data_IF_569327237020
#
_entry.id   IF_569327237020
#
_cell.length_a   1.000
_cell.length_b   1.000
_cell.length_c   1.000
_cell.angle_alpha   90.00
_cell.angle_beta   90.00
_cell.angle_gamma   90.00
#
_symmetry.space_group_name_H-M   'P 1'
#
loop_
_entity.id
_entity.type
_entity.pdbx_description
1 polymer ?
#
# COMPACT_ATOMS: atom_id res chain seq x y z
N UNK A 1 -11.79 2.66 7.87
CA UNK A 1 -10.39 2.13 9.05
C UNK A 1 -11.15 1.06 9.15
N UNK A 2 -11.78 0.18 9.31
CA UNK A 2 -12.05 -1.11 8.89
C UNK A 2 -11.61 -2.00 8.27
N UNK A 3 -11.67 -1.33 7.25
CA UNK A 3 -11.19 -1.40 5.75
C UNK A 3 -9.21 -1.97 5.77
N UNK A 4 -8.65 -0.50 6.06
CA UNK A 4 -7.47 -0.71 6.33
C UNK A 4 -7.21 -1.74 7.33
N UNK A 5 -8.05 -1.79 8.86
CA UNK A 5 -7.14 -2.96 9.35
C UNK A 5 -7.21 -3.85 8.79
N UNK A 6 -7.97 -4.44 7.78
CA UNK A 6 -8.19 -5.84 7.49
C UNK A 6 -6.92 -5.69 6.60
N UNK A 7 -6.85 -5.15 5.74
CA UNK A 7 -5.52 -5.25 4.99
C UNK A 7 -4.27 -5.51 5.63
N UNK A 8 -3.95 -4.18 6.75
CA UNK A 8 -3.25 -4.46 7.38
C UNK A 8 -3.23 -5.97 8.25
N UNK A 9 -4.07 -6.76 8.52
CA UNK A 9 -3.98 -7.59 9.08
C UNK A 9 -3.71 -8.87 8.74
N UNK A 10 -4.00 -8.55 6.84
CA UNK A 10 -3.38 -9.60 6.20
C UNK A 10 -1.92 -10.08 5.74
N UNK A 11 -1.56 -8.70 6.10
CA UNK A 11 -0.36 -8.24 5.56
C UNK A 11 0.57 -9.20 6.79
N UNK A 12 -0.11 -8.71 8.17
CA UNK A 12 0.74 -9.07 9.23
C UNK A 12 0.91 -10.58 9.42
N UNK A 13 -0.40 -11.28 8.98
CA UNK A 13 -0.44 -12.90 8.67
C UNK A 13 0.80 -13.29 7.70
N UNK A 14 0.63 -12.35 7.02
CA UNK A 14 2.48 -12.86 5.88
C UNK A 14 3.59 -12.51 6.45
N UNK A 15 3.61 -12.29 7.49
CA UNK A 15 4.82 -11.67 8.46
C UNK A 15 5.86 -10.12 7.53
N UNK A 16 4.60 -9.33 7.28
CA UNK A 16 5.00 -8.49 6.87
C UNK A 16 4.64 -7.35 8.18
N UNK A 17 5.74 -6.88 8.67
CA UNK A 17 5.79 -6.24 9.41
C UNK A 17 5.79 -3.94 9.53
N UNK A 18 6.48 -4.04 8.35
CA UNK A 18 7.01 -2.48 7.73
C UNK A 18 5.94 -2.08 7.00
N UNK A 19 5.07 -1.45 7.75
CA UNK A 19 3.42 -0.84 6.84
C UNK A 19 3.78 0.73 7.00
N UNK A 20 3.19 1.52 6.01
CA UNK A 20 3.06 3.02 5.76
C UNK A 20 1.98 2.99 5.45
N UNK A 21 1.38 3.89 5.02
CA UNK A 21 0.46 4.79 4.96
C UNK A 21 -0.13 6.05 4.37
N UNK A 22 0.01 6.71 3.68
CA UNK A 22 -0.33 8.30 2.86
C UNK A 22 -1.14 8.63 4.30
N UNK A 23 -0.53 9.58 5.01
CA UNK A 23 -0.83 10.40 6.21
C UNK A 23 -2.21 11.30 5.96
N UNK A 24 -2.62 11.56 4.66
CA UNK A 24 -3.89 12.41 4.55
C UNK A 24 -4.95 12.03 5.05
N UNK A 25 -5.25 10.51 5.11
CA UNK A 25 -6.08 9.78 5.18
C UNK A 25 -6.97 10.53 6.86
N UNK A 26 -5.92 10.77 7.44
CA UNK A 26 -6.20 11.21 9.09
C UNK A 26 -6.20 12.41 8.97
N UNK A 27 -6.06 13.23 7.56
CA UNK A 27 -6.98 14.47 8.07
C UNK A 27 -7.84 14.80 7.28
N UNK A 28 -8.36 14.48 6.49
CA UNK A 28 -9.76 13.56 5.59
C UNK A 28 -10.56 13.93 7.25
N UNK A 29 -11.42 14.95 6.93
CA UNK A 29 -12.40 14.59 7.88
C UNK A 29 -14.08 14.45 7.52
N UNK A 30 -14.32 13.82 5.68
CA UNK A 30 -14.92 13.31 5.53
C UNK A 30 -14.17 12.11 5.09
N UNK A 31 -15.26 10.82 4.20
CA UNK A 31 -14.50 9.40 4.25
C UNK A 31 -13.34 9.55 3.35
N UNK A 32 -11.93 8.98 4.03
CA UNK A 32 -10.81 8.86 3.22
C UNK A 32 -11.35 7.50 2.33
N UNK A 33 -11.95 7.56 1.41
CA UNK A 33 -12.15 6.83 0.56
C UNK A 33 -10.86 5.83 -0.30
N UNK A 34 -10.37 6.74 -0.51
CA UNK A 34 -8.81 6.25 -1.19
C UNK A 34 -7.53 6.42 -0.79
N UNK A 35 -6.93 4.77 0.92
CA UNK A 35 -6.19 4.69 1.03
C UNK A 35 -5.13 4.57 0.26
N UNK A 36 -3.97 5.30 0.11
CA UNK A 36 -2.91 4.48 -0.29
C UNK A 36 -1.36 4.49 1.01
N UNK A 37 -0.82 4.06 0.38
CA UNK A 37 0.33 2.84 1.34
C UNK A 37 1.69 1.72 0.60
N UNK A 38 2.72 1.61 1.10
CA UNK A 38 3.40 0.59 0.72
C UNK A 38 3.76 -0.11 1.77
N UNK A 39 4.66 -1.46 1.78
CA UNK A 39 5.03 -2.38 2.74
C UNK A 39 6.05 -2.54 1.92
N UNK A 40 7.05 -2.27 2.81
CA UNK A 40 8.52 -3.31 2.74
C UNK A 40 8.59 -4.91 2.30
N UNK A 41 9.13 -5.46 1.58
CA UNK A 41 9.21 -6.43 1.15
C UNK A 41 10.70 -7.17 0.49
N UNK A 42 10.56 -7.92 -0.10
CA UNK A 42 11.94 -8.82 -0.17
C UNK A 42 11.48 -9.00 -2.29
N UNK A 43 12.12 -8.78 -2.60
CA UNK A 43 11.94 -8.44 -4.33
C UNK A 43 11.63 -9.77 -4.52
N UNK A 44 12.53 -10.98 -4.29
CA UNK A 44 12.26 -12.14 -4.53
C UNK A 44 11.13 -13.16 -4.26
N UNK A 45 10.56 -12.71 -3.65
CA UNK A 45 9.40 -13.68 -2.55
C UNK A 45 8.00 -12.35 -3.59
N UNK A 46 8.48 -11.34 -3.86
CA UNK A 46 7.54 -10.52 -4.85
C UNK A 46 7.26 -11.24 -6.32
N UNK A 47 8.16 -11.51 -6.73
CA UNK A 47 9.30 -11.88 -8.39
C UNK A 47 8.11 -13.35 -8.58
N UNK A 48 8.65 -13.89 -7.59
CA UNK A 48 8.60 -15.38 -7.68
C UNK A 48 7.04 -15.81 -7.03
N UNK A 49 6.32 -15.11 -6.91
CA UNK A 49 4.68 -15.50 -6.25
C UNK A 49 4.68 -15.60 -4.97
N UNK A 50 5.87 -15.90 -4.10
CA UNK A 50 5.41 -16.81 -3.21
C UNK A 50 4.79 -15.24 -1.84
N UNK A 51 4.82 -13.87 -1.89
CA UNK A 51 4.16 -13.07 -1.37
C UNK A 51 2.81 -12.62 -1.77
N UNK A 52 2.44 -13.11 -2.62
CA UNK A 52 1.43 -12.94 -3.05
C UNK A 52 0.28 -14.08 -2.65
N UNK A 53 0.85 -15.19 -2.88
CA UNK A 53 0.75 -16.70 -2.72
C UNK A 53 0.41 -16.47 -0.80
N UNK A 54 0.91 -16.21 -0.13
CA UNK A 54 0.44 -16.27 1.17
C UNK A 54 -0.20 -15.14 1.78
N UNK A 55 -0.38 -13.90 0.53
CA UNK A 55 -1.45 -12.79 0.94
C UNK A 55 -3.00 -13.63 0.55
N UNK A 56 -2.90 -14.25 -0.29
CA UNK A 56 -4.10 -14.78 -0.83
C UNK A 56 -4.72 -15.24 0.51
N UNK A 57 -3.55 -16.38 0.53
CA UNK A 57 -4.39 -17.80 1.56
C UNK A 57 -4.85 -17.15 2.66
N UNK A 58 -4.65 -16.23 3.22
CA UNK A 58 -5.61 -15.81 4.29
C UNK A 58 -6.95 -14.33 4.07
N UNK A 59 -6.94 -14.18 2.77
CA UNK A 59 -7.70 -13.55 2.14
C UNK A 59 -9.06 -14.07 1.64
N UNK A 60 -10.62 -13.57 1.87
CA UNK A 60 -11.31 -14.39 1.49
C UNK A 60 -11.73 -13.84 0.05
N UNK A 61 -11.39 -12.80 -0.91
CA UNK A 61 -11.36 -12.02 -1.89
C UNK A 61 -10.21 -12.75 -2.69
N UNK A 62 -9.59 -13.04 -2.27
CA UNK A 62 -8.04 -13.52 -3.24
C UNK A 62 -7.51 -12.01 -3.72
N UNK A 63 -7.99 -11.19 -3.37
CA UNK A 63 -7.67 -10.07 -4.20
C UNK A 63 -6.32 -9.00 -4.46
N UNK A 64 -5.33 -9.73 -3.76
CA UNK A 64 -3.71 -9.25 -3.32
C UNK A 64 -3.26 -9.53 -4.56
N UNK A 65 -2.45 -8.60 -5.93
CA UNK A 65 -2.23 -8.79 -6.75
C UNK A 65 -1.34 -7.36 -7.55
N UNK A 66 -0.29 -7.37 -7.85
CA UNK A 66 0.07 -6.05 -8.88
C UNK A 66 0.50 -6.69 -10.38
N UNK A 67 0.00 -7.16 -10.61
CA UNK A 67 -0.09 -7.92 -11.98
C UNK A 67 -1.16 -6.53 -12.84
N UNK A 68 0.10 -5.88 -13.65
CA UNK A 68 -0.82 -4.48 -14.10
C UNK A 68 -1.92 -5.06 -15.04
N UNK A 69 -2.39 -6.65 -15.61
CA UNK A 69 -3.12 -6.66 -16.52
C UNK A 69 -4.61 -7.73 -15.72
N UNK A 70 -4.06 -7.21 -14.38
CA UNK A 70 -5.52 -6.96 -13.76
C UNK A 70 -6.02 -5.81 -12.98
N UNK A 71 -5.22 -4.55 -13.57
CA UNK A 71 -5.57 -3.56 -13.08
C UNK A 71 -7.06 -3.13 -13.73
N UNK A 72 -8.08 -2.65 -13.00
CA UNK A 72 -9.89 -2.46 -13.43
C UNK A 72 -10.21 -0.75 -13.59
N UNK A 73 -10.91 -0.74 -13.93
CA UNK A 73 -10.81 1.04 -14.57
C UNK A 73 -12.38 1.15 -13.65
N UNK A 74 -12.22 2.42 -12.85
CA UNK A 74 -13.49 2.54 -11.81
C UNK A 74 -14.70 3.42 -12.67
N UNK A 75 -15.17 2.94 -12.66
CA UNK A 75 -16.40 4.06 -13.38
C UNK A 75 -16.69 5.43 -13.63
N UNK A 76 -16.57 5.36 -12.40
CA UNK A 76 -16.96 7.23 -11.65
C UNK A 76 -15.26 8.15 -12.08
N UNK A 77 -14.09 7.70 -11.67
CA UNK A 77 -12.99 8.28 -11.78
C UNK A 77 -12.33 8.16 -13.33
N UNK A 78 -12.68 7.15 -13.93
CA UNK A 78 -11.27 6.34 -14.86
C UNK A 78 -10.57 5.98 -14.68
N UNK A 79 -10.21 6.20 -13.08
CA UNK A 79 -8.99 6.00 -12.55
C UNK A 79 -8.98 3.91 -12.88
N UNK A 80 -7.66 4.19 -12.56
CA UNK A 80 -7.42 2.26 -12.46
C UNK A 80 -6.80 1.87 -11.03
N UNK A 81 -7.16 1.25 -10.97
CA UNK A 81 -6.87 0.46 -9.35
C UNK A 81 -6.59 -1.24 -9.78
N UNK A 82 -6.23 -1.64 -8.45
CA UNK A 82 -6.15 -3.12 -8.22
C UNK A 82 -7.28 -3.78 -8.21
N UNK A 83 -7.88 -5.50 -7.84
CA UNK A 83 -8.43 -5.31 -7.47
C UNK A 83 -8.83 -5.06 -5.66
N UNK A 84 -7.73 -5.08 -5.38
CA UNK A 84 -7.78 -5.19 -3.60
C UNK A 84 -8.51 -3.57 -3.02
N UNK A 85 -8.74 -2.44 -4.38
CA UNK A 85 -9.30 -1.07 -4.11
C UNK A 85 -10.93 -1.20 -4.29
N UNK A 86 -11.01 -1.93 -5.22
CA UNK A 86 -12.35 -2.03 -5.57
C UNK A 86 -13.42 -3.13 -4.14
N UNK A 87 -12.49 -3.34 -3.33
CA UNK A 87 -12.99 -4.38 -2.60
C UNK A 87 -12.75 -3.09 -1.12
N UNK A 88 -11.59 -3.14 -0.64
CA UNK A 88 -11.38 -1.91 0.34
C UNK A 88 -11.47 -0.77 0.16
N UNK A 89 -10.82 -0.44 -0.69
CA UNK A 89 -10.82 1.73 -1.02
C UNK A 89 -9.66 1.53 -0.35
N UNK A 90 -8.57 0.64 -0.14
CA UNK A 90 -7.02 0.68 0.06
C UNK A 90 -6.18 0.16 -1.18
N UNK A 91 -4.96 0.77 -1.10
CA UNK A 91 -3.88 0.37 -1.94
C UNK A 91 -2.90 0.39 -1.40
N UNK A 92 -2.24 -0.75 -1.10
CA UNK A 92 -0.88 -1.54 -0.60
C UNK A 92 -0.15 -1.44 -1.62
N UNK A 93 1.30 -1.15 -2.15
CA UNK A 93 1.88 -1.31 -3.04
C UNK A 93 3.36 -2.07 -2.30
N UNK A 94 4.08 -3.07 -2.91
CA UNK A 94 5.30 -3.82 -2.52
C UNK A 94 6.39 -2.59 -2.64
N UNK A 95 7.10 -2.57 -1.46
CA UNK A 95 8.58 -1.72 -1.89
C UNK A 95 9.54 -2.75 -1.41
N UNK A 96 10.37 -3.06 -2.59
CA UNK A 96 11.43 -3.79 -2.31
C UNK A 96 13.04 -2.91 -3.05
N UNK A 97 13.41 -1.68 -2.92
CA UNK A 97 13.88 -0.73 -3.36
C UNK A 97 14.09 -0.19 -4.69
N UNK A 98 12.66 -0.29 -5.74
CA UNK A 98 12.70 0.27 -6.83
C UNK A 98 12.35 1.45 -6.95
N UNK A 99 12.70 2.19 -8.12
CA UNK A 99 12.54 3.87 -8.43
C UNK A 99 10.75 3.58 -8.79
N UNK A 100 9.91 4.74 -8.85
CA UNK A 100 8.59 5.54 -9.03
C UNK A 100 8.66 5.99 -10.51
N UNK A 101 7.76 6.43 -11.46
CA UNK A 101 8.09 7.21 -12.57
C UNK A 101 7.96 8.38 -12.25
N UNK A 102 7.85 8.53 -10.85
CA UNK A 102 7.39 10.27 -10.71
C UNK A 102 8.67 10.86 -10.14
N UNK A 103 8.91 11.93 -10.65
CA UNK A 103 10.24 12.57 -11.08
C UNK A 103 10.68 13.91 -10.12
N UNK A 104 11.14 14.15 -9.37
CA UNK A 104 11.95 15.12 -8.22
C UNK A 104 12.20 16.18 -8.98
N UNK A 105 11.88 17.44 -8.39
CA UNK A 105 12.67 19.02 -8.61
C UNK A 105 13.78 18.91 -9.86
N UNK A 106 14.60 18.03 -9.79
CA UNK A 106 16.20 18.06 -10.41
C UNK A 106 15.94 17.44 -11.82
N UNK A 107 14.58 16.19 -11.95
CA UNK A 107 14.23 15.33 -12.87
C UNK A 107 14.66 14.50 -13.21
N UNK A 108 15.14 13.51 -12.06
CA UNK A 108 15.49 12.20 -11.82
C UNK A 108 14.28 11.58 -10.71
N UNK A 109 14.11 10.48 -11.25
CA UNK A 109 13.13 9.40 -10.74
C UNK A 109 13.07 9.29 -9.65
N UNK A 110 12.00 9.19 -8.81
CA UNK A 110 12.42 9.10 -7.07
C UNK A 110 11.79 7.87 -6.92
N UNK A 111 12.96 7.15 -5.67
CA UNK A 111 12.56 5.90 -5.11
C UNK A 111 10.93 5.83 -4.34
N UNK A 112 10.72 4.51 -4.90
CA UNK A 112 9.40 4.66 -4.40
C UNK A 112 8.84 5.32 -3.00
N UNK A 113 9.51 5.26 -2.01
CA UNK A 113 8.74 5.89 -0.79
C UNK A 113 9.31 7.45 -0.89
N UNK A 114 9.81 7.38 -1.44
CA UNK A 114 10.46 9.14 -1.16
C UNK A 114 8.98 9.94 -2.58
N UNK A 115 8.78 9.02 -3.54
CA UNK A 115 7.27 9.28 -4.12
C UNK A 115 5.91 9.54 -3.09
N UNK A 116 5.97 8.93 -2.13
CA UNK A 116 4.76 8.57 -1.26
C UNK A 116 4.90 10.21 -0.07
N UNK A 117 5.96 10.21 0.07
CA UNK A 117 6.43 11.17 0.75
C UNK A 117 6.59 13.04 0.38
N UNK A 118 5.96 13.25 -0.88
CA UNK A 118 6.32 14.62 -1.56
C UNK A 118 4.83 14.84 -2.31
N UNK A 119 4.61 15.55 -2.26
CA UNK A 119 3.71 15.86 -2.95
C UNK A 119 3.85 16.33 -4.76
N UNK A 120 3.14 15.84 -5.82
CA UNK A 120 3.94 15.16 -6.65
C UNK A 120 4.07 16.90 -7.43
N UNK A 121 2.69 17.82 -7.05
CA UNK A 121 2.89 19.17 -8.04
C UNK A 121 3.81 20.38 -7.18
N UNK A 122 4.04 20.23 -6.47
CA UNK A 122 4.52 21.12 -4.95
C UNK A 122 5.54 20.73 -4.90
N UNK A 123 6.20 19.65 -4.73
CA UNK A 123 7.62 19.09 -3.97
C UNK A 123 7.79 18.98 -2.70
N UNK A 124 6.33 19.75 -1.98
CA UNK A 124 6.25 19.83 -0.50
C UNK A 124 6.16 18.92 0.07
N UNK A 125 7.02 18.11 1.42
CA UNK A 125 6.67 16.91 2.02
C UNK A 125 5.43 16.91 2.58
N UNK A 126 4.94 15.68 2.50
CA UNK A 126 3.76 14.55 2.66
C UNK A 126 3.33 14.01 3.81
N UNK A 127 2.77 14.19 4.72
CA UNK A 127 2.79 13.01 6.15
C UNK A 127 2.97 11.35 5.61
N UNK A 128 3.35 10.98 6.48
CA UNK A 128 3.06 8.99 6.37
C UNK A 128 3.17 8.91 7.22
N UNK A 129 2.08 7.54 7.54
CA UNK A 129 2.26 7.15 9.23
C UNK A 129 2.50 5.69 9.14
N UNK A 130 3.14 5.25 10.05
CA UNK A 130 3.64 3.87 10.35
C UNK A 130 2.64 3.06 10.80
N UNK A 131 1.87 1.89 10.44
CA UNK A 131 1.48 0.97 11.38
C UNK A 131 1.96 0.04 11.84
N UNK A 132 1.84 0.41 13.19
CA UNK A 132 2.94 -0.38 14.22
C UNK A 132 2.26 -1.53 14.87
N UNK A 133 2.71 -2.68 15.01
CA UNK A 133 1.83 -4.25 15.37
C UNK A 133 2.11 -3.67 16.82
N UNK A 134 0.72 -4.07 17.64
CA UNK A 134 1.07 -4.09 19.08
C UNK A 134 1.49 -4.96 19.71
N UNK A 135 3.12 -4.60 20.19
CA UNK A 135 3.92 -6.18 20.16
C UNK A 135 3.50 -6.54 21.76
N UNK A 136 3.16 -5.46 22.85
CA UNK A 136 2.59 -5.79 23.85
C UNK A 136 1.71 -6.67 24.06
N UNK A 137 0.15 -6.61 23.47
CA UNK A 137 -1.13 -7.68 23.21
C UNK A 137 -0.09 -8.87 22.84
N UNK A 138 0.12 -8.98 21.48
CA UNK A 138 0.85 -9.74 20.73
C UNK A 138 2.65 -10.88 22.04
N UNK A 139 2.75 -9.77 22.42
CA UNK A 139 3.90 -10.99 23.59
C UNK A 139 3.21 -11.90 24.51
N UNK A 140 1.95 -11.41 24.95
CA UNK A 140 1.12 -11.95 25.88
C UNK A 140 0.83 -13.61 25.52
N UNK A 141 0.26 -13.50 24.02
CA UNK A 141 0.15 -14.89 23.82
C UNK A 141 1.33 -16.20 23.44
#
# INVERSE_FOLDING_TARGET
VDNLTSVVHNLWLANIDEIYVDGSFVESKDHPNDIDGYFICGGLDLFNGELEKRLNQHNIHKCWTWDPAKLQVDANSQKRHYPMWNIYHVEMFPEYGQYSAILDRFGNRQKFPAAFRTCRDTYTPKGIVRIVRDQAKGSKQ
#
